data_IF_205886008449
#
_entry.id   IF_205886008449
#
_cell.length_a   1.000
_cell.length_b   1.000
_cell.length_c   1.000
_cell.angle_alpha   90.00
_cell.angle_beta   90.00
_cell.angle_gamma   90.00
#
_symmetry.space_group_name_H-M   'P 1'
#
loop_
_entity.id
_entity.type
_entity.pdbx_description
1 polymer ?
#
# COMPACT_ATOMS: atom_id res chain seq x y z
N UNK A 1 0.45 -44.82 22.27
CA UNK A 1 0.55 -44.02 21.21
C UNK A 1 -0.74 -43.35 20.85
N UNK A 2 -1.25 -41.70 21.25
CA UNK A 2 -2.41 -41.21 20.77
C UNK A 2 -2.31 -40.14 21.25
N UNK A 3 -1.32 -39.58 21.64
CA UNK A 3 -1.43 -38.09 22.57
C UNK A 3 -0.22 -37.48 21.24
N UNK A 4 0.33 -37.89 20.58
CA UNK A 4 0.88 -36.87 19.33
C UNK A 4 -0.11 -36.45 18.28
N UNK A 5 -0.67 -37.53 18.18
CA UNK A 5 -2.10 -36.97 17.08
C UNK A 5 -2.89 -35.86 16.68
N UNK A 6 -2.86 -35.07 17.85
CA UNK A 6 -3.00 -33.94 18.21
C UNK A 6 -2.73 -32.48 18.11
N UNK A 7 -1.13 -32.63 17.80
CA UNK A 7 -0.42 -31.40 17.64
C UNK A 7 -0.25 -31.42 15.98
N UNK A 8 -0.54 -31.98 15.61
CA UNK A 8 -0.87 -31.15 14.39
C UNK A 8 -2.37 -30.48 13.73
N UNK A 9 -2.69 -29.88 14.56
CA UNK A 9 -3.72 -29.02 14.19
C UNK A 9 -2.61 -28.21 13.21
N UNK A 10 -3.10 -27.74 11.91
CA UNK A 10 -2.23 -27.17 10.77
C UNK A 10 -2.20 -25.91 11.19
N UNK A 11 -1.01 -25.25 11.86
CA UNK A 11 -0.49 -23.96 11.51
C UNK A 11 -0.88 -23.64 9.91
N UNK A 12 -1.61 -23.20 9.44
CA UNK A 12 -1.80 -22.79 8.61
C UNK A 12 -1.47 -22.01 8.73
N UNK A 13 0.08 -21.42 8.53
CA UNK A 13 0.49 -20.39 8.28
C UNK A 13 0.68 -19.30 7.10
N UNK A 14 -0.56 -18.86 7.25
CA UNK A 14 -1.31 -17.84 6.56
C UNK A 14 -0.05 -16.65 6.20
N UNK A 15 1.28 -17.15 5.10
CA UNK A 15 2.40 -16.06 5.50
C UNK A 15 2.04 -15.48 4.14
N UNK A 16 2.01 -13.91 4.78
CA UNK A 16 1.88 -12.94 3.71
C UNK A 16 2.83 -13.33 2.42
N UNK A 17 2.75 -13.27 0.78
CA UNK A 17 3.34 -13.24 -0.25
C UNK A 17 3.75 -11.95 -0.48
N UNK A 18 4.92 -11.96 -1.10
CA UNK A 18 5.70 -10.85 -1.77
C UNK A 18 5.69 -11.02 -3.38
N UNK A 19 5.93 -10.02 -3.74
CA UNK A 19 5.75 -10.11 -5.62
C UNK A 19 6.61 -10.46 -5.87
N UNK A 20 6.59 -11.32 -6.98
CA UNK A 20 7.85 -11.39 -8.11
C UNK A 20 8.68 -10.14 -8.88
N UNK A 21 9.79 -10.78 -9.74
CA UNK A 21 10.45 -9.34 -10.12
C UNK A 21 9.39 -8.60 -11.35
N UNK A 22 8.56 -9.66 -11.89
CA UNK A 22 7.72 -9.03 -12.74
C UNK A 22 6.47 -8.48 -12.44
N UNK A 23 6.22 -8.93 -10.84
CA UNK A 23 5.03 -7.65 -10.32
C UNK A 23 5.68 -6.20 -9.60
N UNK A 24 6.91 -6.56 -9.17
CA UNK A 24 7.45 -5.51 -8.46
C UNK A 24 7.75 -4.02 -10.12
N UNK A 25 8.19 -4.78 -11.40
CA UNK A 25 8.02 -3.94 -12.43
C UNK A 25 6.53 -3.37 -12.40
N UNK A 26 5.57 -3.90 -12.94
CA UNK A 26 4.40 -3.90 -12.71
C UNK A 26 3.81 -2.38 -11.49
N UNK A 27 4.12 -3.19 -10.56
CA UNK A 27 3.80 -2.33 -9.23
C UNK A 27 4.25 -0.64 -9.68
N UNK A 28 5.60 -0.54 -9.91
CA UNK A 28 6.69 1.17 -10.20
C UNK A 28 6.13 1.56 -11.21
N UNK A 29 5.90 0.14 -12.72
CA UNK A 29 5.30 0.96 -13.45
C UNK A 29 4.06 2.07 -13.69
N UNK A 30 2.87 1.18 -13.23
CA UNK A 30 1.70 1.72 -12.49
C UNK A 30 2.12 3.17 -11.57
N UNK A 31 2.55 2.84 -10.87
CA UNK A 31 2.38 4.01 -9.44
C UNK A 31 3.47 5.03 -10.67
N UNK A 32 4.56 5.01 -11.09
CA UNK A 32 5.11 5.84 -12.04
C UNK A 32 4.26 6.71 -12.88
N UNK A 33 3.23 5.75 -13.66
CA UNK A 33 2.50 6.39 -14.48
C UNK A 33 1.33 7.36 -13.59
N UNK A 34 0.79 6.59 -12.56
CA UNK A 34 0.11 7.93 -11.68
C UNK A 34 0.45 9.10 -11.11
N UNK A 35 1.75 9.03 -11.12
CA UNK A 35 2.74 10.18 -10.52
C UNK A 35 2.62 11.06 -11.46
N UNK A 36 2.64 10.62 -13.08
CA UNK A 36 3.49 11.50 -14.26
C UNK A 36 1.92 11.66 -15.01
N UNK A 37 0.91 11.34 -14.62
CA UNK A 37 -0.52 11.73 -14.50
C UNK A 37 -1.29 12.53 -13.61
N UNK A 38 -0.66 13.00 -13.00
CA UNK A 38 -1.65 13.82 -11.74
C UNK A 38 -1.55 15.18 -12.45
N UNK A 39 -3.03 15.69 -11.84
CA UNK A 39 -4.13 17.44 -12.32
C UNK A 39 -4.25 17.60 -11.62
N UNK A 40 -3.46 19.19 -10.99
CA UNK A 40 -2.89 19.55 -12.00
C UNK A 40 -1.47 19.08 -12.36
N UNK A 41 -0.53 19.01 -13.45
CA UNK A 41 1.03 18.62 -13.21
C UNK A 41 1.61 18.87 -12.35
N UNK A 42 2.62 18.19 -11.57
CA UNK A 42 2.99 18.82 -10.51
C UNK A 42 4.66 18.94 -10.86
N UNK A 43 5.07 19.75 -9.84
CA UNK A 43 6.81 20.31 -11.12
C UNK A 43 7.94 19.82 -9.62
N UNK A 44 7.47 19.11 -8.98
CA UNK A 44 8.34 18.36 -8.19
C UNK A 44 8.10 16.82 -7.96
N UNK A 45 7.54 16.07 -8.81
CA UNK A 45 7.18 14.34 -8.55
C UNK A 45 8.56 14.02 -8.44
N UNK A 46 9.08 13.00 -7.71
CA UNK A 46 10.33 12.32 -7.52
C UNK A 46 9.95 10.63 -8.83
N UNK A 47 10.77 10.16 -9.11
CA UNK A 47 10.80 8.79 -10.11
C UNK A 47 10.44 7.96 -8.18
N UNK A 48 9.04 6.89 -8.78
CA UNK A 48 8.99 5.88 -7.68
C UNK A 48 9.98 4.70 -8.41
N UNK A 49 10.41 4.46 -6.88
CA UNK A 49 11.54 2.64 -7.24
C UNK A 49 11.07 1.63 -6.08
N UNK A 50 11.10 0.50 -6.78
CA UNK A 50 10.85 -0.49 -6.07
C UNK A 50 12.19 -0.89 -4.79
N UNK A 51 11.61 -0.77 -3.44
CA UNK A 51 12.48 -1.14 -2.11
C UNK A 51 12.22 -2.14 -1.29
N UNK A 52 13.43 -2.74 -1.20
CA UNK A 52 13.20 -4.07 -0.89
C UNK A 52 12.88 -3.75 0.90
N UNK A 53 13.20 -2.97 1.63
CA UNK A 53 13.00 -2.32 2.80
C UNK A 53 11.56 -2.03 2.87
N UNK A 54 10.96 -1.53 1.63
CA UNK A 54 9.23 -0.81 2.22
C UNK A 54 8.62 -2.50 1.46
N UNK A 55 9.15 -2.85 0.96
CA UNK A 55 8.53 -4.09 0.40
C UNK A 55 8.55 -5.16 2.18
N UNK A 56 9.31 -5.28 2.81
CA UNK A 56 10.04 -6.18 3.98
C UNK A 56 8.68 -5.30 5.60
N UNK A 57 8.59 -3.93 5.20
CA UNK A 57 7.49 -3.63 5.66
C UNK A 57 6.19 -3.84 5.31
N UNK A 58 5.75 -3.51 4.24
CA UNK A 58 4.65 -3.66 3.92
C UNK A 58 4.50 -5.51 4.08
N UNK A 59 5.00 -6.50 4.19
CA UNK A 59 5.11 -7.37 4.70
C UNK A 59 5.03 -8.32 5.81
N UNK A 60 5.13 -7.32 6.71
CA UNK A 60 5.11 -7.41 7.69
C UNK A 60 4.07 -7.06 8.49
N UNK A 61 3.26 -5.86 8.01
CA UNK A 61 1.87 -5.57 8.10
C UNK A 61 0.80 -6.01 7.92
N UNK A 62 1.05 -6.68 7.10
CA UNK A 62 0.06 -7.47 5.73
C UNK A 62 0.17 -8.55 6.24
N UNK A 63 1.34 -9.51 7.34
CA UNK A 63 0.92 -10.81 8.25
C UNK A 63 0.08 -10.64 9.08
N UNK A 64 -0.13 -9.33 9.85
CA UNK A 64 -0.98 -8.85 11.18
C UNK A 64 -2.37 -9.01 10.64
N UNK A 65 -2.94 -8.87 9.23
CA UNK A 65 -4.26 -9.41 8.79
C UNK A 65 -4.94 -8.01 8.85
N UNK A 66 -4.59 -6.69 9.46
CA UNK A 66 -5.17 -5.80 10.07
C UNK A 66 -5.56 -5.31 8.33
N UNK A 67 -7.07 -4.32 8.78
CA UNK A 67 -7.35 -3.36 7.47
C UNK A 67 -7.06 -2.20 8.30
N UNK A 68 -6.22 -1.66 9.38
CA UNK A 68 -6.00 -0.76 10.24
C UNK A 68 -4.62 0.04 9.55
N UNK A 69 -4.54 1.11 9.27
CA UNK A 69 -2.98 1.81 9.62
C UNK A 69 -2.09 1.69 10.76
N UNK A 70 -0.94 1.52 10.42
CA UNK A 70 0.30 1.24 11.90
C UNK A 70 0.22 2.31 12.49
N UNK A 71 -0.04 2.11 13.86
CA UNK A 71 -0.09 3.43 14.98
C UNK A 71 1.71 3.59 14.82
N UNK A 72 2.18 4.64 14.63
CA UNK A 72 3.51 4.71 14.57
C UNK A 72 4.29 4.82 16.18
N UNK A 73 3.75 5.02 17.25
CA UNK A 73 4.15 5.05 18.31
C UNK A 73 4.44 3.47 18.89
N UNK A 74 3.49 2.45 18.37
CA UNK A 74 3.50 1.02 18.90
C UNK A 74 4.48 0.48 17.71
N UNK A 75 4.46 0.87 16.18
CA UNK A 75 5.36 0.45 15.52
C UNK A 75 6.26 1.37 14.90
N UNK A 76 7.14 1.70 15.60
CA UNK A 76 8.21 2.92 14.81
C UNK A 76 8.87 2.24 13.74
N UNK A 77 8.60 1.80 13.08
CA UNK A 77 9.59 1.20 12.19
C UNK A 77 8.74 1.92 10.59
N UNK A 78 7.54 1.91 11.12
CA UNK A 78 6.83 2.56 9.77
C UNK A 78 6.74 4.30 10.02
N UNK A 79 7.31 4.65 11.14
CA UNK A 79 7.18 6.31 11.31
C UNK A 79 8.07 6.80 9.71
N UNK A 80 7.67 7.85 9.23
CA UNK A 80 8.27 8.70 7.95
C UNK A 80 7.65 7.96 6.95
N UNK A 81 7.17 6.39 7.10
CA UNK A 81 7.01 6.04 5.62
C UNK A 81 5.76 6.32 5.34
N UNK A 82 4.97 6.33 3.71
CA UNK A 82 3.59 6.27 3.28
C UNK A 82 3.09 4.75 3.52
N UNK A 83 1.60 4.54 3.69
CA UNK A 83 1.36 2.87 3.44
C UNK A 83 0.05 3.75 2.46
N UNK A 84 -0.44 2.08 1.92
CA UNK A 84 -1.85 2.06 1.04
C UNK A 84 -2.29 0.79 1.52
N UNK A 85 -3.37 0.77 1.73
CA UNK A 85 -3.93 -0.27 2.57
C UNK A 85 -5.12 -1.05 1.28
N UNK A 86 -5.47 -1.80 0.72
CA UNK A 86 -6.48 -2.49 -0.14
C UNK A 86 -7.14 -3.72 0.66
N UNK A 87 -8.46 -3.80 0.87
CA UNK A 87 -8.67 -4.83 1.37
C UNK A 87 -10.39 -5.78 0.43
N UNK A 88 -9.99 -6.95 0.36
CA UNK A 88 -10.97 -7.55 -0.55
C UNK A 88 -11.45 -8.25 -0.04
N UNK A 89 -13.23 -8.54 0.10
CA UNK A 89 -13.72 -9.74 0.67
C UNK A 89 -14.49 -10.90 -0.17
N UNK A 90 -14.21 -10.86 -1.13
CA UNK A 90 -14.95 -11.80 -1.77
C UNK A 90 -13.85 -12.10 -3.37
N UNK A 91 -12.58 -11.78 -3.43
CA UNK A 91 -11.15 -12.05 -3.71
C UNK A 91 -10.32 -12.33 -3.33
N UNK A 92 -9.40 -12.79 -4.24
CA UNK A 92 -8.15 -13.04 -3.45
C UNK A 92 -7.49 -11.76 -4.26
N UNK A 93 -6.44 -11.11 -3.48
CA UNK A 93 -5.81 -9.59 -3.73
C UNK A 93 -4.67 -10.34 -5.27
N UNK A 94 -4.56 -9.54 -5.62
CA UNK A 94 -3.41 -9.78 -7.03
C UNK A 94 -2.85 -8.46 -6.70
N UNK A 95 -1.11 -8.68 -7.15
CA UNK A 95 -0.20 -7.23 -6.85
C UNK A 95 -0.69 -6.15 -8.12
N UNK A 96 -1.45 -6.50 -9.20
CA UNK A 96 -1.90 -5.92 -10.43
C UNK A 96 -3.05 -5.56 -9.50
N UNK A 97 -3.95 -5.49 -8.83
CA UNK A 97 -4.94 -4.61 -8.06
C UNK A 97 -4.27 -3.26 -7.49
N UNK A 98 -2.82 -2.93 -7.45
CA UNK A 98 -2.79 -1.93 -7.26
C UNK A 98 -3.29 -0.72 -8.50
N UNK A 99 -3.60 -0.91 -9.22
CA UNK A 99 -4.27 -0.25 -9.96
C UNK A 99 -5.58 0.72 -9.81
N UNK A 100 -5.81 -0.07 -9.13
CA UNK A 100 -7.86 0.49 -7.76
C UNK A 100 -7.62 1.48 -7.11
N UNK A 101 -5.96 2.08 -6.97
CA UNK A 101 -5.71 3.42 -6.29
C UNK A 101 -6.03 4.37 -7.49
N UNK A 102 -5.85 4.09 -8.85
CA UNK A 102 -6.22 5.57 -9.69
C UNK A 102 -7.87 5.84 -9.37
N UNK A 103 -8.97 4.51 -9.33
CA UNK A 103 -10.17 4.88 -8.74
C UNK A 103 -10.44 6.16 -7.85
N UNK A 104 -9.26 6.31 -6.89
CA UNK A 104 -9.61 7.12 -5.76
C UNK A 104 -9.50 8.86 -6.46
N UNK A 105 -8.60 8.77 -7.59
CA UNK A 105 -8.17 10.09 -8.48
C UNK A 105 -9.43 11.07 -8.70
N UNK A 106 -10.62 10.33 -8.90
CA UNK A 106 -11.72 10.93 -9.52
C UNK A 106 -12.22 11.53 -8.30
N UNK A 107 -12.26 11.18 -6.92
CA UNK A 107 -12.78 11.89 -5.83
C UNK A 107 -11.78 12.97 -5.10
N UNK A 108 -10.99 13.17 -5.59
CA UNK A 108 -9.65 14.31 -5.58
C UNK A 108 -10.07 15.49 -6.00
N UNK A 109 -10.31 16.81 -5.27
CA UNK A 109 -10.21 17.83 -6.28
C UNK A 109 -9.28 18.66 -5.57
N UNK A 110 -7.76 18.68 -6.63
CA UNK A 110 -6.88 19.55 -6.23
C UNK A 110 -6.47 21.12 -5.78
N UNK A 111 -7.84 21.35 -6.81
CA UNK A 111 -7.86 23.26 -6.92
C UNK A 111 -8.67 23.18 -5.06
N UNK A 112 -9.17 22.36 -4.82
CA UNK A 112 -10.08 23.06 -3.43
C UNK A 112 -9.34 22.35 -1.85
N UNK A 113 -8.22 21.27 -2.56
CA UNK A 113 -7.28 20.16 -1.40
C UNK A 113 -8.75 19.44 -0.82
N UNK A 114 -10.03 19.12 -1.91
CA UNK A 114 -11.21 18.18 -1.37
C UNK A 114 -11.46 16.81 -1.79
N UNK A 115 -11.45 16.42 -0.90
CA UNK A 115 -11.66 14.52 -1.14
C UNK A 115 -13.05 14.51 -0.55
N UNK A 116 -14.03 13.72 -2.29
CA UNK A 116 -15.16 13.11 -1.71
C UNK A 116 -15.40 11.69 -2.14
N UNK A 117 -15.42 11.52 -0.77
CA UNK A 117 -15.48 10.14 -0.24
C UNK A 117 -13.25 9.27 0.08
N UNK A 118 -13.08 8.19 -0.51
CA UNK A 118 -11.74 7.75 -0.43
C UNK A 118 -10.73 8.22 -1.23
N UNK A 119 -9.68 9.21 -0.62
CA UNK A 119 -8.63 9.42 -1.54
C UNK A 119 -7.55 9.06 -0.32
N UNK A 120 -7.15 8.49 0.15
CA UNK A 120 -5.79 8.51 0.93
C UNK A 120 -4.89 7.53 0.15
N UNK A 121 -5.19 6.68 -0.19
CA UNK A 121 -4.29 6.00 -1.29
C UNK A 121 -4.12 6.84 -2.30
N UNK A 122 -4.82 7.31 -3.08
CA UNK A 122 -4.40 8.05 -4.21
C UNK A 122 -3.20 9.28 -3.63
N UNK A 123 -3.65 9.74 -2.81
CA UNK A 123 -2.74 11.16 -1.90
C UNK A 123 -1.48 10.60 -1.69
N UNK A 124 -1.39 9.53 -1.01
CA UNK A 124 -0.29 8.66 -0.57
C UNK A 124 0.49 8.46 -1.75
N UNK A 125 -0.03 7.90 -3.23
CA UNK A 125 1.02 7.69 -4.34
C UNK A 125 1.43 8.74 -5.24
N UNK A 126 0.39 9.90 -4.79
CA UNK A 126 1.01 11.10 -5.43
C UNK A 126 1.29 12.47 -4.57
N UNK A 127 2.04 12.26 -3.38
CA UNK A 127 2.30 13.08 -3.09
C UNK A 127 3.65 12.78 -3.12
N UNK A 128 3.93 14.82 -3.19
CA UNK A 128 6.04 14.75 -2.55
C UNK A 128 6.26 14.35 -1.44
N UNK A 129 7.84 14.85 -1.59
CA UNK A 129 8.52 14.00 -0.19
C UNK A 129 8.67 15.88 0.69
N UNK A 130 8.03 16.49 -0.24
CA UNK A 130 7.81 17.61 0.39
C UNK A 130 6.37 18.32 1.76
N UNK A 131 5.78 17.67 1.36
CA UNK A 131 4.04 17.53 2.00
C UNK A 131 4.31 16.71 2.99
N UNK A 132 4.49 17.50 4.48
CA UNK A 132 3.94 16.34 5.43
C UNK A 132 2.93 15.96 5.81
N UNK A 133 3.59 14.26 5.81
CA UNK A 133 2.61 13.07 5.35
C UNK A 133 1.12 12.99 7.12
N UNK A 134 1.49 14.13 7.65
CA UNK A 134 0.53 14.76 8.76
C UNK A 134 -0.60 15.46 8.54
N UNK A 135 -0.89 15.74 7.40
CA UNK A 135 -2.20 16.43 6.46
C UNK A 135 -2.62 15.69 5.89
N UNK A 136 -2.57 13.95 5.90
CA UNK A 136 -3.48 13.19 5.08
C UNK A 136 -4.34 12.33 5.68
#
# INVERSE_FOLDING_TARGET
MLIIVCLVTVISSVAAKVPTLNQQYGIVGFLAQLRSSVEPPASNMNFVRYSLEMQALANDWASRCSNTYPNVTQFPQFKGTGMTIQTFYNKRPRFSDVSLIANEASNYNYDRNRCNGVCRNYKTVSSTIAEPIEQM
#
